data_IF_856478009179
#
_entry.id   IF_856478009179
#
_cell.length_a   1.000
_cell.length_b   1.000
_cell.length_c   1.000
_cell.angle_alpha   90.00
_cell.angle_beta   90.00
_cell.angle_gamma   90.00
#
_symmetry.space_group_name_H-M   'P 1'
#
loop_
_entity.id
_entity.type
_entity.pdbx_description
1 polymer ?
#
# COMPACT_ATOMS: atom_id res chain seq x y z
N UNK A 1 -10.89 -4.75 -4.43
CA UNK A 1 -10.62 -3.42 -4.12
C UNK A 1 -9.24 -3.01 -4.20
N UNK A 2 -8.89 -1.82 -4.61
CA UNK A 2 -7.41 -0.77 -5.47
C UNK A 2 -7.20 -0.43 -4.38
N UNK A 3 -6.24 -0.41 -3.88
CA UNK A 3 -5.40 0.45 -2.93
C UNK A 3 -4.27 1.39 -3.65
N UNK A 4 -4.11 2.95 -2.95
CA UNK A 4 -2.86 3.21 -2.93
C UNK A 4 -2.29 3.47 -2.47
N UNK A 5 -0.94 3.16 -1.91
CA UNK A 5 -0.17 3.24 -0.85
C UNK A 5 0.81 4.32 -0.78
N UNK A 6 0.44 5.65 -0.29
CA UNK A 6 1.61 6.52 -0.34
C UNK A 6 2.88 6.17 1.33
N UNK A 7 4.08 6.49 1.09
CA UNK A 7 4.90 6.30 2.20
C UNK A 7 5.15 7.96 2.20
N UNK A 8 5.13 8.07 3.85
CA UNK A 8 5.06 9.81 4.42
C UNK A 8 6.61 9.46 4.83
N UNK A 9 7.14 8.91 4.70
CA UNK A 9 8.70 9.33 4.74
C UNK A 9 9.23 9.23 6.21
N UNK A 10 9.90 8.35 6.42
CA UNK A 10 10.92 8.43 7.60
C UNK A 10 11.78 6.97 7.43
N UNK A 11 12.89 6.57 7.62
CA UNK A 11 13.41 5.72 7.78
C UNK A 11 12.98 4.73 8.52
N UNK A 12 12.54 4.41 9.48
CA UNK A 12 11.46 3.44 10.06
C UNK A 12 10.42 2.89 9.43
N UNK A 13 9.94 3.60 8.75
CA UNK A 13 8.60 3.35 8.30
C UNK A 13 8.74 2.53 6.66
N UNK A 14 9.76 2.67 6.38
CA UNK A 14 10.54 1.77 5.16
C UNK A 14 10.14 0.19 5.10
N UNK A 15 10.69 -0.33 6.34
CA UNK A 15 10.28 -1.63 6.73
C UNK A 15 8.98 -2.40 7.11
N UNK A 16 8.33 -1.21 7.68
CA UNK A 16 7.18 -1.60 8.11
C UNK A 16 6.11 -1.25 7.12
N UNK A 17 6.79 -0.47 6.10
CA UNK A 17 5.30 -0.12 4.41
C UNK A 17 5.85 -1.80 3.22
N UNK A 18 6.75 -2.30 4.01
CA UNK A 18 7.28 -3.35 2.62
C UNK A 18 6.09 -4.87 3.83
N UNK A 19 6.08 -4.63 5.12
CA UNK A 19 5.84 -5.41 5.72
C UNK A 19 4.29 -5.56 5.17
N UNK A 20 3.70 -4.38 5.20
CA UNK A 20 2.33 -3.91 5.12
C UNK A 20 1.92 -4.33 3.58
N UNK A 21 2.89 -3.94 3.07
CA UNK A 21 2.53 -4.18 0.92
C UNK A 21 2.26 -5.82 1.16
N UNK A 22 3.39 -6.49 1.43
CA UNK A 22 3.48 -8.03 1.83
C UNK A 22 2.21 -8.81 2.02
N UNK A 23 1.78 -8.38 3.86
CA UNK A 23 0.51 -9.15 3.57
C UNK A 23 -1.20 -8.68 3.28
N UNK A 24 -1.29 -7.35 2.76
CA UNK A 24 -1.99 -6.88 1.50
C UNK A 24 -1.99 -7.50 0.43
N UNK A 25 -0.82 -7.70 -0.01
CA UNK A 25 -1.02 -8.75 -1.45
C UNK A 25 -1.38 -10.16 -0.72
N UNK A 26 -1.55 -10.94 0.16
CA UNK A 26 -1.64 -11.80 0.14
C UNK A 26 -3.20 -12.04 0.69
N UNK A 27 -3.68 -10.86 1.18
CA UNK A 27 -4.63 -11.26 1.51
C UNK A 27 -5.63 -10.63 0.09
N UNK A 28 -4.99 -10.49 -1.15
CA UNK A 28 -5.38 -10.66 -2.74
C UNK A 28 -6.02 -9.07 -2.70
N UNK A 29 -5.16 -7.87 -2.23
CA UNK A 29 -5.30 -6.69 -2.98
C UNK A 29 -4.31 -6.13 -4.19
N UNK A 30 -5.10 -5.19 -5.04
CA UNK A 30 -4.74 -4.61 -5.89
C UNK A 30 -4.27 -3.90 -5.55
N UNK A 31 -2.88 -3.55 -6.02
CA UNK A 31 -2.45 -2.15 -6.44
C UNK A 31 -2.68 -0.87 -7.41
N UNK A 32 -2.56 0.39 -6.95
CA UNK A 32 -2.84 1.47 -8.27
C UNK A 32 -2.37 2.83 -7.68
N UNK A 33 -1.94 3.41 -8.83
CA UNK A 33 -0.98 4.40 -8.43
C UNK A 33 -2.35 5.57 -8.56
N UNK A 34 -3.03 5.54 -9.09
CA UNK A 34 -4.46 6.55 -9.54
C UNK A 34 -5.42 6.71 -8.25
N UNK A 35 -5.26 7.70 -7.74
CA UNK A 35 -5.94 7.91 -6.51
C UNK A 35 -7.88 7.90 -6.88
N UNK A 36 -8.03 7.87 -8.26
CA UNK A 36 -9.64 7.92 -8.61
C UNK A 36 -9.80 6.25 -8.36
N UNK A 37 -8.87 5.63 -9.02
CA UNK A 37 -9.08 4.44 -8.95
C UNK A 37 -9.40 3.50 -7.71
N UNK A 38 -8.36 3.82 -6.52
CA UNK A 38 -8.71 3.46 -5.10
C UNK A 38 -9.22 3.71 -4.61
N UNK A 39 -9.87 2.40 -3.53
CA UNK A 39 -11.31 2.53 -2.93
C UNK A 39 -11.20 2.71 -1.72
N UNK A 40 -11.88 3.90 -1.18
CA UNK A 40 -12.11 4.19 0.22
C UNK A 40 -12.46 3.57 1.18
#
# INVERSE_FOLDING_TARGET
MKILFVSLGCDKNLIDSEEMLGDLMKEGFEFTDDEEEAEA
#
